data_IF_628161491804
#
_entry.id   IF_628161491804
#
_cell.length_a   1.000
_cell.length_b   1.000
_cell.length_c   1.000
_cell.angle_alpha   90.00
_cell.angle_beta   90.00
_cell.angle_gamma   90.00
#
_symmetry.space_group_name_H-M   'P 1'
#
loop_
_entity.id
_entity.type
_entity.pdbx_description
1 polymer ?
#
# COMPACT_ATOMS: atom_id res chain seq x y z
N UNK A 1 -3.08 -12.14 -22.40
CA UNK A 1 -1.98 -13.17 -22.52
C UNK A 1 -1.06 -12.54 -20.99
N UNK A 2 0.16 -13.47 -20.61
CA UNK A 2 1.33 -13.61 -19.49
C UNK A 2 1.82 -12.11 -20.16
N UNK A 3 2.00 -11.87 -20.93
CA UNK A 3 3.21 -10.95 -21.96
C UNK A 3 2.66 -9.20 -21.47
N UNK A 4 1.13 -9.28 -21.58
CA UNK A 4 0.50 -8.50 -21.33
C UNK A 4 0.16 -7.57 -20.05
N UNK A 5 0.35 -9.04 -18.81
CA UNK A 5 -0.08 -8.75 -17.50
C UNK A 5 1.45 -8.02 -17.33
N UNK A 6 2.64 -8.51 -17.59
CA UNK A 6 4.25 -8.15 -17.51
C UNK A 6 4.30 -6.74 -18.08
N UNK A 7 3.41 -6.27 -18.68
CA UNK A 7 3.84 -5.01 -19.45
C UNK A 7 2.79 -3.67 -18.82
N UNK A 8 1.39 -4.95 -18.19
CA UNK A 8 1.01 -3.83 -17.07
C UNK A 8 1.54 -3.53 -15.86
N UNK A 9 2.47 -4.70 -15.40
CA UNK A 9 3.64 -4.69 -14.19
C UNK A 9 4.85 -3.27 -14.55
N UNK A 10 5.18 -3.47 -15.85
CA UNK A 10 6.05 -2.26 -16.37
C UNK A 10 5.62 -0.70 -16.13
N UNK A 11 4.11 -0.31 -16.38
CA UNK A 11 3.08 0.65 -16.39
C UNK A 11 2.51 1.26 -14.96
N UNK A 12 2.05 -0.16 -14.14
CA UNK A 12 1.68 0.56 -13.12
C UNK A 12 2.34 0.07 -11.80
N UNK A 13 2.37 1.48 -11.61
CA UNK A 13 3.22 2.07 -10.32
C UNK A 13 2.53 0.59 -9.60
N UNK A 14 3.63 0.91 -8.27
CA UNK A 14 3.31 0.01 -7.37
C UNK A 14 1.77 0.84 -6.37
N UNK A 15 1.42 1.62 -6.06
CA UNK A 15 0.46 2.41 -5.42
C UNK A 15 -1.08 1.94 -6.51
N UNK A 16 -0.59 1.57 -7.73
CA UNK A 16 -2.06 1.22 -8.72
C UNK A 16 -2.29 0.08 -8.56
N UNK A 17 -1.26 -1.52 -8.37
CA UNK A 17 -1.25 -2.48 -8.00
C UNK A 17 -1.66 -2.77 -6.87
N UNK A 18 -1.66 -2.07 -5.69
CA UNK A 18 -1.94 -1.93 -4.62
C UNK A 18 -3.52 -1.18 -5.10
N UNK A 19 -3.94 -0.40 -5.10
CA UNK A 19 -5.31 -0.81 -5.54
C UNK A 19 -6.13 -1.58 -5.56
N UNK A 20 -5.44 -2.84 -6.80
CA UNK A 20 -5.81 -3.73 -7.85
C UNK A 20 -6.26 -4.67 -6.44
N UNK A 21 -5.81 -4.68 -5.33
CA UNK A 21 -6.18 -5.61 -4.34
C UNK A 21 -6.93 -5.77 -3.21
N UNK A 22 -7.99 -4.51 -3.01
CA UNK A 22 -9.26 -4.38 -3.15
C UNK A 22 -9.72 -5.96 -3.20
N UNK A 23 -10.66 -6.46 -1.76
CA UNK A 23 -10.60 -5.99 -0.45
C UNK A 23 -9.41 -5.94 0.68
N UNK A 24 -8.41 -6.37 -0.22
CA UNK A 24 -7.47 -6.48 0.95
C UNK A 24 -6.82 -5.37 1.56
N UNK A 25 -6.58 -5.57 3.49
CA UNK A 25 -6.01 -4.30 3.56
C UNK A 25 -4.29 -4.14 3.66
N UNK A 26 -4.12 -2.69 3.17
CA UNK A 26 -2.51 -2.91 3.16
C UNK A 26 -1.68 -1.68 4.57
N UNK A 27 -0.94 -2.25 4.65
CA UNK A 27 -0.19 -1.69 6.35
C UNK A 27 1.16 -1.19 5.37
N UNK A 28 1.58 0.08 6.25
CA UNK A 28 2.74 0.42 5.90
C UNK A 28 3.95 0.58 7.26
N UNK A 29 4.96 0.33 7.16
CA UNK A 29 5.97 0.17 8.29
C UNK A 29 6.54 1.75 7.84
N UNK A 30 6.10 2.32 8.94
CA UNK A 30 6.27 3.79 9.42
C UNK A 30 5.64 4.71 8.45
N UNK A 31 5.83 5.75 8.00
CA UNK A 31 4.73 7.07 7.12
C UNK A 31 4.53 6.08 5.62
N UNK A 32 3.35 6.76 6.26
CA UNK A 32 2.46 6.36 4.51
C UNK A 32 3.28 7.24 3.19
N UNK A 33 3.68 7.04 2.23
CA UNK A 33 3.81 7.75 1.42
C UNK A 33 2.65 8.18 0.78
N UNK A 34 2.46 9.35 0.17
CA UNK A 34 1.43 10.15 -0.40
C UNK A 34 1.29 9.60 -1.99
N UNK A 35 1.87 8.96 -2.40
CA UNK A 35 1.76 8.31 -3.76
C UNK A 35 0.65 7.60 -3.65
N UNK A 36 0.41 7.01 -2.53
CA UNK A 36 -1.18 5.55 -2.21
C UNK A 36 -2.07 6.46 -1.70
N UNK A 37 -2.28 7.99 -2.28
CA UNK A 37 -3.69 8.54 -1.78
C UNK A 37 -4.86 7.99 -3.03
N UNK A 38 -4.31 7.69 -3.99
CA UNK A 38 -5.42 7.06 -5.02
C UNK A 38 -5.93 5.97 -4.34
N UNK A 39 -4.91 5.15 -4.02
CA UNK A 39 -5.41 3.82 -3.41
C UNK A 39 -5.96 3.66 -2.40
N UNK A 40 -5.96 4.23 -1.43
CA UNK A 40 -7.13 4.82 -0.52
C UNK A 40 -8.43 5.12 -0.86
N UNK A 41 -8.09 5.80 -1.81
CA UNK A 41 -9.45 6.65 -2.16
C UNK A 41 -10.48 5.98 -2.93
N UNK A 42 -9.55 4.92 -3.75
CA UNK A 42 -10.24 3.96 -4.36
C UNK A 42 -11.04 2.51 -3.26
N UNK A 43 -10.35 2.21 -2.48
CA UNK A 43 -11.06 1.53 -1.75
C UNK A 43 -12.18 1.95 -0.77
N UNK A 44 -11.90 3.25 -0.33
CA UNK A 44 -12.91 4.48 0.37
C UNK A 44 -14.13 3.97 -0.35
N UNK A 45 -14.16 4.26 -1.58
CA UNK A 45 -15.33 4.20 -2.57
C UNK A 45 -15.59 2.77 -3.02
N UNK A 46 -14.90 1.92 -2.37
CA UNK A 46 -15.82 0.57 -2.52
C UNK A 46 -16.00 0.18 -0.99
N UNK A 47 -16.26 0.98 -0.63
CA UNK A 47 -16.74 0.31 0.92
C UNK A 47 -15.68 0.15 1.98
N UNK A 48 -14.14 0.42 1.80
CA UNK A 48 -13.50 -0.25 3.02
C UNK A 48 -12.64 1.87 3.23
N UNK A 49 -12.94 2.44 4.15
CA UNK A 49 -12.12 3.37 4.16
C UNK A 49 -11.24 3.26 5.58
N UNK A 50 -10.63 2.46 6.40
CA UNK A 50 -10.22 1.75 7.10
C UNK A 50 -8.89 1.17 6.12
N UNK A 51 -8.99 0.85 5.10
CA UNK A 51 -7.95 0.39 4.61
C UNK A 51 -6.46 0.04 4.74
N UNK A 52 -5.74 1.28 5.05
CA UNK A 52 -4.29 1.76 5.57
C UNK A 52 -4.56 2.00 6.58
N UNK A 53 -3.30 1.44 7.42
CA UNK A 53 -2.95 1.75 8.66
C UNK A 53 -0.80 1.46 8.64
N UNK A 54 -0.79 2.67 9.51
CA UNK A 54 0.37 2.68 9.87
C UNK A 54 1.15 1.81 11.08
N UNK A 55 1.99 1.32 10.46
CA UNK A 55 2.60 0.28 12.16
C UNK A 55 3.92 0.37 11.97
N UNK A 56 3.95 1.14 13.19
CA UNK A 56 5.38 1.56 14.14
C UNK A 56 6.42 0.41 13.91
N UNK A 57 7.62 0.83 13.00
CA UNK A 57 9.02 0.06 13.07
C UNK A 57 9.80 -0.20 14.09
N UNK A 58 9.48 -1.40 14.26
CA UNK A 58 10.06 -2.37 15.76
C UNK A 58 11.86 -2.38 15.63
N UNK A 59 12.20 -2.41 14.58
CA UNK A 59 13.86 -2.33 14.51
C UNK A 59 14.77 -0.85 15.46
N UNK A 60 13.28 0.01 15.31
CA UNK A 60 14.28 1.38 15.64
C UNK A 60 14.08 1.74 17.55
N UNK A 61 13.22 0.51 17.99
CA UNK A 61 13.06 0.87 19.80
C UNK A 61 14.48 0.27 19.98
N UNK A 62 14.95 -0.74 19.74
CA UNK A 62 16.13 -1.74 20.08
C UNK A 62 17.28 -0.32 20.84
N UNK A 63 17.69 0.76 19.81
CA UNK A 63 19.27 1.26 19.85
C UNK A 63 18.41 2.36 21.02
N UNK A 64 17.04 2.57 21.51
CA UNK A 64 16.79 3.67 22.83
C UNK A 64 17.02 2.65 23.76
N UNK A 65 17.26 1.43 24.47
CA UNK A 65 17.89 1.07 25.61
C UNK A 65 18.68 0.34 25.81
N UNK A 66 20.00 0.86 25.30
CA UNK A 66 21.35 0.39 25.37
C UNK A 66 22.03 2.20 25.62
#
# INVERSE_FOLDING_TARGET
SATELLGALRVADIPVAAGLSWPARISFVGERPSTYDWTIELHRRLGQPDTAASVPDVGTREKKRR
#
